data_IF_047406621375
#
_entry.id   IF_047406621375
#
_cell.length_a   1.000
_cell.length_b   1.000
_cell.length_c   1.000
_cell.angle_alpha   90.00
_cell.angle_beta   90.00
_cell.angle_gamma   90.00
#
_symmetry.space_group_name_H-M   'P 1'
#
loop_
_entity.id
_entity.type
_entity.pdbx_description
1 polymer ?
#
# COMPACT_ATOMS: atom_id res chain seq x y z
N UNK A 1 25.20 16.53 -10.62
CA UNK A 1 24.72 14.90 -10.04
C UNK A 1 23.45 14.75 -11.32
N UNK A 2 24.39 13.44 -11.97
CA UNK A 2 22.17 12.88 -12.67
C UNK A 2 21.92 12.25 -11.62
N UNK A 3 20.69 12.79 -11.22
CA UNK A 3 19.78 12.75 -10.21
C UNK A 3 19.59 11.24 -10.20
N UNK A 4 19.82 9.97 -9.58
CA UNK A 4 19.44 8.80 -9.44
C UNK A 4 17.73 8.35 -9.47
N UNK A 5 17.37 7.37 -9.79
CA UNK A 5 15.72 7.13 -9.08
C UNK A 5 14.89 7.19 -8.17
N UNK A 6 16.55 7.15 -6.59
CA UNK A 6 16.11 7.51 -5.13
C UNK A 6 16.20 8.48 -5.00
N UNK A 7 16.81 9.67 -5.20
CA UNK A 7 16.96 11.15 -5.26
C UNK A 7 15.43 11.42 -5.36
N UNK A 8 14.79 10.99 -6.81
CA UNK A 8 14.07 11.58 -7.60
C UNK A 8 12.37 11.27 -6.96
N UNK A 9 12.52 9.71 -6.34
CA UNK A 9 11.26 9.58 -5.62
C UNK A 9 11.44 10.11 -4.35
N UNK A 10 12.00 10.39 -4.04
CA UNK A 10 12.27 11.18 -2.48
C UNK A 10 11.55 12.57 -2.49
N UNK A 11 12.44 13.13 -3.25
CA UNK A 11 12.07 14.77 -4.30
C UNK A 11 10.80 14.32 -4.03
N UNK A 12 9.83 13.54 -4.58
CA UNK A 12 8.25 13.00 -5.19
C UNK A 12 7.73 13.36 -3.83
N UNK A 13 8.40 12.46 -2.52
CA UNK A 13 7.48 12.23 -1.68
C UNK A 13 7.81 13.78 -0.88
N UNK A 14 8.83 13.92 -0.92
CA UNK A 14 8.78 15.37 0.15
C UNK A 14 8.37 16.69 -0.36
N UNK A 15 8.61 17.10 -1.71
CA UNK A 15 8.20 18.10 -2.20
C UNK A 15 6.99 18.46 -2.93
N UNK A 16 5.97 17.62 -3.01
CA UNK A 16 4.91 17.70 -3.88
C UNK A 16 3.56 17.96 -3.87
N UNK A 17 3.44 19.32 -3.40
CA UNK A 17 2.38 19.81 -3.43
C UNK A 17 1.29 20.50 -4.13
N UNK A 18 2.12 20.33 -5.87
CA UNK A 18 0.74 20.62 -6.59
C UNK A 18 0.58 19.27 -7.35
N UNK A 19 0.80 17.84 -7.13
CA UNK A 19 1.07 16.16 -7.68
C UNK A 19 -0.71 15.98 -7.27
N UNK A 20 -0.86 16.47 -5.76
CA UNK A 20 -3.05 16.39 -5.55
C UNK A 20 -3.69 16.62 -6.71
N UNK A 21 -3.29 18.11 -7.28
CA UNK A 21 -4.21 18.37 -7.85
C UNK A 21 -4.50 17.90 -9.44
N UNK A 22 -2.68 17.07 -9.57
CA UNK A 22 -2.92 16.48 -10.67
C UNK A 22 -3.40 15.04 -10.77
N UNK A 23 -3.28 14.44 -9.47
CA UNK A 23 -3.60 13.00 -8.94
C UNK A 23 -5.62 13.15 -8.60
N UNK A 24 -6.11 14.10 -8.28
CA UNK A 24 -7.68 14.41 -8.37
C UNK A 24 -8.13 14.50 -9.57
N UNK A 25 -7.73 14.79 -10.52
CA UNK A 25 -7.97 14.55 -12.08
C UNK A 25 -8.14 13.22 -12.69
N UNK A 26 -7.54 12.11 -11.93
CA UNK A 26 -6.96 10.90 -12.48
C UNK A 26 -8.35 10.49 -12.11
N UNK A 27 -9.07 10.11 -11.16
CA UNK A 27 -10.33 9.38 -10.98
C UNK A 27 -9.61 7.41 -11.06
N UNK A 28 -10.58 6.68 -11.46
CA UNK A 28 -9.94 5.01 -11.69
C UNK A 28 -10.30 4.93 -12.93
N UNK A 29 -10.46 5.92 -13.73
CA UNK A 29 -10.51 5.34 -15.15
C UNK A 29 -9.38 5.90 -16.16
N UNK A 30 -8.79 6.63 -15.92
CA UNK A 30 -8.05 7.80 -17.16
C UNK A 30 -6.13 7.72 -16.68
N UNK A 31 -5.76 6.64 -16.00
CA UNK A 31 -4.52 6.63 -15.79
C UNK A 31 -3.56 6.66 -17.16
N UNK A 32 -4.33 5.22 -17.93
CA UNK A 32 -3.63 5.57 -19.23
C UNK A 32 -3.27 6.41 -19.89
N UNK A 33 -4.63 7.04 -20.16
CA UNK A 33 -4.27 8.41 -20.99
C UNK A 33 -3.59 9.36 -20.25
N UNK A 34 -3.34 9.45 -18.86
CA UNK A 34 -2.40 10.60 -18.06
C UNK A 34 -1.25 10.26 -17.74
N UNK A 35 -0.53 8.74 -18.30
CA UNK A 35 0.89 8.04 -18.39
C UNK A 35 1.33 8.76 -19.64
N UNK A 36 0.47 9.44 -20.31
CA UNK A 36 0.81 9.98 -22.06
C UNK A 36 1.06 11.32 -22.13
N UNK A 37 0.39 12.17 -20.93
CA UNK A 37 0.31 13.56 -20.51
C UNK A 37 1.63 14.20 -19.98
N UNK A 38 2.50 15.37 -20.63
CA UNK A 38 3.09 16.15 -20.21
C UNK A 38 3.12 16.24 -18.97
N UNK A 39 1.73 16.81 -17.98
CA UNK A 39 2.17 17.39 -16.95
C UNK A 39 2.41 16.84 -15.72
N UNK A 40 2.11 15.12 -16.21
CA UNK A 40 2.62 14.14 -15.17
C UNK A 40 4.77 13.68 -15.09
N UNK A 41 4.88 14.08 -16.20
CA UNK A 41 6.51 14.39 -16.39
C UNK A 41 7.56 15.51 -14.95
N UNK A 42 6.07 16.07 -14.69
CA UNK A 42 6.56 17.42 -13.89
C UNK A 42 6.89 16.64 -12.54
N UNK A 43 6.24 15.40 -12.03
CA UNK A 43 6.88 14.36 -11.02
C UNK A 43 7.97 14.08 -11.47
N UNK A 44 9.16 14.02 -10.39
CA UNK A 44 10.49 14.27 -10.20
C UNK A 44 11.14 12.91 -11.17
N UNK A 45 10.11 11.67 -10.34
CA UNK A 45 10.26 9.89 -10.46
C UNK A 45 9.82 9.73 -11.63
N UNK A 46 8.47 10.02 -12.10
CA UNK A 46 7.89 9.24 -13.22
C UNK A 46 8.88 9.89 -14.64
N UNK A 47 9.49 11.29 -14.61
CA UNK A 47 9.91 11.49 -15.70
C UNK A 47 10.78 10.58 -16.25
N UNK A 48 11.71 9.90 -14.87
CA UNK A 48 12.57 9.00 -14.99
C UNK A 48 12.02 7.59 -15.56
N UNK A 49 10.83 7.12 -15.13
CA UNK A 49 10.31 5.83 -15.72
C UNK A 49 9.80 6.05 -17.02
N UNK A 50 8.96 6.68 -17.00
CA UNK A 50 8.91 7.11 -18.67
C UNK A 50 9.75 7.55 -19.48
N UNK A 51 11.06 7.88 -19.20
CA UNK A 51 11.91 8.43 -19.84
C UNK A 51 12.86 6.41 -20.23
N UNK A 52 12.68 5.43 -19.29
CA UNK A 52 13.32 4.46 -19.15
C UNK A 52 12.06 3.41 -20.37
N UNK A 53 11.06 3.58 -20.00
CA UNK A 53 9.75 3.29 -21.04
C UNK A 53 10.29 3.56 -22.52
N UNK A 54 10.83 5.26 -22.53
CA UNK A 54 10.82 5.35 -24.47
C UNK A 54 12.29 4.43 -24.62
N UNK A 55 13.31 4.43 -24.04
CA UNK A 55 14.09 3.31 -24.62
C UNK A 55 14.02 2.35 -24.69
N UNK A 56 12.53 1.70 -24.22
CA UNK A 56 11.99 0.52 -25.41
C UNK A 56 11.01 0.16 -24.99
N UNK A 57 10.18 -0.86 -25.83
CA UNK A 57 8.54 -0.95 -25.62
C UNK A 57 8.51 -1.91 -24.41
N UNK A 58 8.50 -1.87 -22.94
CA UNK A 58 8.50 -2.51 -21.59
C UNK A 58 7.49 -2.36 -21.15
N UNK A 59 6.53 -3.11 -21.37
CA UNK A 59 5.58 -2.93 -20.02
C UNK A 59 5.81 -2.78 -18.49
N UNK A 60 6.49 -4.09 -18.35
CA UNK A 60 7.37 -3.82 -17.04
C UNK A 60 7.65 -2.49 -16.45
N UNK A 61 8.03 -1.44 -17.10
CA UNK A 61 8.25 -0.40 -16.70
C UNK A 61 6.94 1.13 -16.69
N UNK A 62 6.05 0.33 -17.39
CA UNK A 62 4.53 1.01 -17.59
C UNK A 62 4.19 0.49 -16.34
N UNK A 63 4.06 -0.71 -15.91
CA UNK A 63 3.45 -1.29 -14.60
C UNK A 63 4.02 -0.90 -13.57
N UNK A 64 5.18 -0.46 -13.44
CA UNK A 64 6.09 -0.12 -12.38
C UNK A 64 5.99 1.66 -12.61
N UNK A 65 5.13 2.16 -13.40
CA UNK A 65 5.01 3.87 -13.09
C UNK A 65 3.84 4.17 -12.47
N UNK A 66 3.10 2.79 -12.61
CA UNK A 66 1.56 3.00 -12.11
C UNK A 66 1.56 2.77 -10.93
N UNK A 67 2.43 1.89 -10.30
CA UNK A 67 2.74 1.13 -8.88
C UNK A 67 2.93 2.76 -8.67
N UNK A 68 4.42 3.15 -8.68
CA UNK A 68 4.56 4.53 -7.99
C UNK A 68 3.50 5.16 -8.29
N UNK A 69 2.84 5.84 -8.82
CA UNK A 69 1.97 6.90 -9.14
C UNK A 69 0.64 6.36 -8.22
N UNK A 70 0.31 4.88 -7.85
CA UNK A 70 -1.04 4.59 -6.89
C UNK A 70 0.01 4.77 -5.84
N UNK A 71 1.05 4.82 -5.48
CA UNK A 71 1.75 5.31 -4.12
C UNK A 71 2.21 6.08 -4.13
N UNK A 72 2.37 7.17 -4.69
CA UNK A 72 2.54 8.81 -4.68
C UNK A 72 1.13 9.45 -3.78
N UNK A 73 -0.57 8.74 -4.57
CA UNK A 73 -1.19 9.34 -4.48
C UNK A 73 -2.10 9.05 -2.70
N UNK A 74 -1.48 8.06 -2.31
CA UNK A 74 -1.56 8.11 -1.14
C UNK A 74 -0.61 8.43 -0.25
N UNK A 75 0.58 8.72 -0.23
CA UNK A 75 1.30 9.37 0.10
C UNK A 75 0.91 11.20 0.52
N UNK A 76 0.60 11.67 -0.47
CA UNK A 76 0.17 12.76 -1.30
C UNK A 76 -1.05 13.09 0.54
N UNK A 77 -1.88 12.66 0.55
CA UNK A 77 -2.84 12.46 1.87
C UNK A 77 -2.38 12.96 2.86
N UNK A 78 -0.80 12.77 3.26
CA UNK A 78 -0.11 13.00 4.56
C UNK A 78 0.40 15.08 4.35
N UNK A 79 0.07 15.61 4.93
CA UNK A 79 0.91 17.00 4.94
C UNK A 79 2.18 17.19 4.56
N UNK A 80 2.87 18.01 4.17
CA UNK A 80 4.01 18.37 3.99
C UNK A 80 4.89 18.69 5.25
N UNK A 81 4.34 19.38 6.11
CA UNK A 81 4.66 19.68 7.46
C UNK A 81 5.51 18.34 8.22
N UNK A 82 4.09 17.21 8.23
CA UNK A 82 4.51 15.78 8.64
C UNK A 82 5.24 15.25 8.26
N UNK A 83 5.57 15.02 6.73
CA UNK A 83 6.46 14.38 5.85
C UNK A 83 7.95 15.01 6.12
N UNK A 84 7.93 16.50 6.41
CA UNK A 84 9.26 17.06 6.50
C UNK A 84 9.78 16.72 7.99
N UNK A 85 9.22 16.64 9.14
CA UNK A 85 9.31 16.22 10.59
C UNK A 85 9.81 14.90 10.48
N UNK A 86 8.60 13.77 9.52
CA UNK A 86 9.48 12.43 9.60
C UNK A 86 10.82 12.65 9.02
N UNK A 87 11.72 13.02 7.93
CA UNK A 87 12.36 12.77 7.77
C UNK A 87 13.72 13.59 8.35
N UNK A 88 12.93 14.91 8.82
CA UNK A 88 14.21 15.50 10.03
C UNK A 88 14.75 14.82 10.94
N UNK A 89 13.36 13.65 11.55
CA UNK A 89 13.87 13.03 12.79
C UNK A 89 14.13 11.32 12.36
N UNK A 90 13.89 11.35 11.11
CA UNK A 90 14.63 9.71 10.90
C UNK A 90 15.45 9.87 9.43
N UNK A 91 15.83 10.54 9.15
CA UNK A 91 16.57 10.41 8.16
C UNK A 91 17.42 11.38 7.86
N UNK A 92 18.41 11.20 8.93
CA UNK A 92 19.37 12.81 9.64
C UNK A 92 20.66 12.49 8.48
N UNK A 93 20.99 11.22 7.86
CA UNK A 93 22.10 11.04 6.62
C UNK A 93 21.96 10.76 5.78
N UNK A 94 22.94 11.05 4.56
CA UNK A 94 22.29 10.85 3.32
C UNK A 94 22.21 9.26 3.24
N UNK A 95 22.80 9.01 3.67
CA UNK A 95 22.62 7.09 3.75
C UNK A 95 21.27 6.63 4.10
N UNK A 96 20.78 7.10 5.62
CA UNK A 96 19.76 6.57 5.80
C UNK A 96 18.09 7.35 5.09
N UNK A 97 18.41 8.39 4.29
CA UNK A 97 17.24 8.69 3.00
C UNK A 97 17.56 7.82 1.95
N UNK A 98 18.54 7.33 1.29
CA UNK A 98 19.34 6.84 0.58
C UNK A 98 18.65 4.79 0.38
N UNK A 99 18.35 4.60 1.99
CA UNK A 99 18.03 3.10 2.27
C UNK A 99 16.88 3.18 2.29
N UNK A 100 16.13 4.34 2.72
CA UNK A 100 14.72 4.56 2.81
C UNK A 100 14.04 4.45 1.81
N UNK A 101 14.64 5.12 0.61
CA UNK A 101 14.08 5.18 -0.83
C UNK A 101 14.71 3.97 -1.69
N UNK A 102 15.72 3.35 -1.64
CA UNK A 102 15.91 1.69 -2.51
C UNK A 102 14.82 0.85 -1.61
N UNK A 103 14.73 1.02 -0.31
CA UNK A 103 13.97 -0.18 0.16
C UNK A 103 12.57 0.16 -0.52
N UNK A 104 11.90 1.35 -0.32
CA UNK A 104 10.85 1.82 -0.92
C UNK A 104 10.47 1.04 -2.28
N UNK A 105 11.50 1.54 -3.43
CA UNK A 105 11.88 0.98 -4.72
C UNK A 105 11.68 -0.27 -4.77
N UNK A 106 12.80 -0.99 -4.34
CA UNK A 106 12.23 -2.36 -3.96
C UNK A 106 10.73 -2.83 -3.78
N UNK A 107 10.33 -2.88 -2.92
CA UNK A 107 9.13 -3.10 -2.56
C UNK A 107 7.49 -2.58 -3.31
N UNK A 108 8.03 -1.33 -3.99
CA UNK A 108 7.07 -0.67 -5.31
C UNK A 108 7.67 -2.18 -6.63
N UNK A 109 8.80 -2.70 -7.02
CA UNK A 109 8.99 -3.28 -7.93
C UNK A 109 8.75 -4.73 -7.83
N UNK A 110 8.53 -5.33 -6.23
CA UNK A 110 8.08 -6.65 -5.99
C UNK A 110 6.79 -7.05 -6.03
N UNK A 111 5.88 -6.27 -6.03
CA UNK A 111 4.41 -5.88 -5.55
C UNK A 111 3.93 -6.37 -6.62
N UNK A 112 2.70 -7.17 -7.23
CA UNK A 112 2.56 -7.79 -7.94
C UNK A 112 1.46 -7.11 -8.96
N UNK A 113 0.36 -5.89 -8.16
CA UNK A 113 -0.79 -5.18 -8.82
C UNK A 113 -0.64 -3.88 -7.87
N UNK A 114 -1.01 -2.51 -9.60
CA UNK A 114 -1.02 -0.93 -8.49
C UNK A 114 -1.79 -1.03 -7.28
N UNK A 115 -2.64 -1.90 -7.07
CA UNK A 115 -3.61 -1.72 -5.34
C UNK A 115 -2.58 -1.86 -4.53
N UNK A 116 -1.98 -2.99 -5.28
CA UNK A 116 -1.04 -3.25 -3.95
C UNK A 116 0.00 -2.23 -3.41
N UNK A 117 0.27 -1.51 -4.41
CA UNK A 117 0.89 -0.69 -4.48
C UNK A 117 0.75 0.91 -3.62
N UNK A 118 -0.78 0.71 -3.78
CA UNK A 118 -1.88 1.97 -3.24
C UNK A 118 -1.54 1.78 -2.14
N UNK A 119 -1.96 0.24 -1.65
CA UNK A 119 -1.80 -0.31 0.09
C UNK A 119 -0.91 -0.31 0.34
N UNK A 120 0.27 -0.10 -0.18
CA UNK A 120 1.87 0.27 0.31
C UNK A 120 1.95 1.53 0.55
N UNK A 121 1.81 2.30 -0.29
CA UNK A 121 1.30 4.14 -0.10
C UNK A 121 0.83 4.17 1.02
N UNK A 122 -0.83 3.49 1.70
CA UNK A 122 -1.75 3.80 3.04
C UNK A 122 -0.53 3.60 4.45
N UNK A 123 0.17 2.45 4.03
CA UNK A 123 0.91 1.91 4.93
C UNK A 123 1.96 2.85 5.51
N UNK A 124 2.81 3.58 4.40
CA UNK A 124 3.63 4.88 4.37
C UNK A 124 3.34 5.79 4.97
N UNK A 125 2.14 6.07 4.67
CA UNK A 125 1.39 7.20 5.18
C UNK A 125 1.33 7.29 6.36
N UNK A 126 1.05 6.05 7.43
CA UNK A 126 0.53 5.94 8.51
C UNK A 126 2.05 6.38 9.48
N UNK A 127 3.47 5.66 9.02
CA UNK A 127 4.60 5.65 9.25
C UNK A 127 4.67 7.23 9.31
N UNK A 128 4.57 8.02 7.81
CA UNK A 128 5.00 9.38 7.78
C UNK A 128 4.27 10.48 8.67
N UNK A 129 3.29 9.90 9.27
CA UNK A 129 2.55 11.15 10.53
C UNK A 129 3.38 10.74 12.15
N UNK A 130 4.84 9.89 11.87
CA UNK A 130 5.35 10.34 13.14
C UNK A 130 5.39 10.03 14.69
N UNK A 131 4.12 8.66 14.41
CA UNK A 131 3.66 8.28 15.76
C UNK A 131 4.68 6.60 15.53
N UNK A 132 4.69 6.24 16.70
CA UNK A 132 5.17 4.85 17.13
C UNK A 132 4.54 3.62 17.17
N UNK A 133 3.42 3.89 17.45
CA UNK A 133 2.33 3.18 16.56
C UNK A 133 2.23 3.14 15.26
N UNK A 134 2.22 4.45 14.22
CA UNK A 134 2.25 4.24 12.84
C UNK A 134 3.59 3.69 12.40
N UNK A 135 4.75 3.17 13.00
CA UNK A 135 6.18 2.73 12.50
C UNK A 135 5.65 1.39 11.96
N UNK A 136 5.22 0.94 13.79
CA UNK A 136 4.83 -0.24 13.95
C UNK A 136 3.45 -1.15 13.05
N UNK A 137 2.96 -0.29 12.38
CA UNK A 137 2.21 -0.61 11.38
C UNK A 137 2.55 -0.79 10.23
N UNK A 138 3.48 0.11 10.02
CA UNK A 138 3.73 0.23 8.78
C UNK A 138 4.44 -1.03 8.53
N UNK A 139 4.96 -1.41 9.39
CA UNK A 139 6.41 -2.80 9.29
C UNK A 139 5.25 -4.28 9.12
N UNK A 140 4.31 -4.12 9.72
CA UNK A 140 3.29 -5.49 10.08
C UNK A 140 2.09 -5.17 8.45
N UNK A 141 2.04 -4.35 8.24
CA UNK A 141 1.38 -4.14 6.69
C UNK A 141 1.85 -3.94 5.67
N UNK A 142 3.28 -3.69 5.74
CA UNK A 142 4.16 -3.76 4.93
C UNK A 142 4.00 -5.45 4.07
N UNK A 143 4.70 -6.15 5.36
CA UNK A 143 4.26 -8.07 5.38
C UNK A 143 3.42 -8.83 4.83
N UNK A 144 2.08 -7.78 5.14
CA UNK A 144 0.82 -8.31 4.96
C UNK A 144 0.41 -7.88 3.26
N UNK A 145 0.94 -6.93 3.01
CA UNK A 145 0.36 -6.30 1.40
C UNK A 145 1.50 -6.94 0.84
N UNK A 146 2.22 -7.17 0.76
CA UNK A 146 3.41 -8.41 0.06
C UNK A 146 3.07 -9.75 0.00
N UNK A 147 2.06 -10.10 0.55
CA UNK A 147 1.51 -11.44 0.43
C UNK A 147 0.05 -11.50 0.08
N UNK A 148 -0.49 -10.62 -0.05
CA UNK A 148 -2.07 -10.63 -0.28
C UNK A 148 -2.23 -10.42 -1.75
N UNK A 149 -3.11 -11.93 -2.39
CA UNK A 149 -3.28 -12.16 -3.41
C UNK A 149 -4.80 -11.51 -3.78
N UNK A 150 -5.13 -11.22 -5.19
CA UNK A 150 -6.90 -10.73 -5.08
C UNK A 150 -7.71 -11.63 -4.55
N UNK A 151 -7.15 -13.05 -4.30
CA UNK A 151 -8.42 -13.97 -3.49
C UNK A 151 -8.61 -13.64 -2.84
N UNK A 152 -7.90 -13.35 -1.90
CA UNK A 152 -7.62 -12.85 -0.14
C UNK A 152 -8.10 -11.27 -0.17
N UNK A 153 -7.92 -10.78 -1.03
CA UNK A 153 -8.25 -8.62 -0.81
C UNK A 153 -10.10 -9.13 -0.96
N UNK A 154 -10.41 -9.86 -2.26
CA UNK A 154 -11.71 -9.65 -2.22
C UNK A 154 -12.99 -10.59 -1.09
N UNK A 155 -12.15 -11.54 -0.47
CA UNK A 155 -12.30 -11.98 1.27
C UNK A 155 -12.46 -10.89 1.73
N UNK A 156 -11.53 -10.56 2.23
CA UNK A 156 -11.32 -8.85 2.93
C UNK A 156 -12.92 -8.03 3.00
N UNK A 157 -12.80 -7.71 1.53
CA UNK A 157 -14.10 -7.25 1.08
C UNK A 157 -15.48 -7.69 1.43
N UNK A 158 -15.59 -8.93 1.62
CA UNK A 158 -16.91 -9.45 2.10
C UNK A 158 -16.85 -9.79 3.42
N UNK A 159 -15.74 -10.20 4.39
CA UNK A 159 -15.84 -10.46 5.96
C UNK A 159 -15.89 -9.09 6.34
N UNK A 160 -15.23 -7.71 6.10
CA UNK A 160 -14.78 -6.77 6.69
C UNK A 160 -16.47 -5.71 6.45
N UNK A 161 -16.61 -5.75 5.56
CA UNK A 161 -18.25 -4.44 4.49
C UNK A 161 -19.16 -5.03 4.90
N UNK A 162 -19.57 -6.41 4.91
CA UNK A 162 -21.00 -6.93 5.30
C UNK A 162 -21.00 -7.73 7.13
N UNK A 163 -20.79 -6.79 8.22
CA UNK A 163 -21.17 -7.07 9.18
C UNK A 163 -22.88 -7.69 9.51
N UNK A 164 -22.27 -9.13 10.06
CA UNK A 164 -23.50 -9.77 11.01
C UNK A 164 -23.34 -11.16 10.06
N UNK A 165 -23.53 -11.69 8.99
CA UNK A 165 -23.98 -12.58 8.26
C UNK A 165 -23.36 -12.90 6.81
N UNK A 166 -21.95 -13.74 7.39
CA UNK A 166 -21.61 -13.88 5.66
C UNK A 166 -21.05 -15.28 6.11
N UNK A 167 -21.17 -16.27 5.13
CA UNK A 167 -20.85 -17.23 5.20
C UNK A 167 -19.42 -17.03 4.56
N UNK A 168 -18.08 -16.83 5.33
CA UNK A 168 -16.86 -16.73 4.54
C UNK A 168 -16.29 -17.77 3.75
N UNK A 169 -15.63 -17.67 2.92
CA UNK A 169 -14.38 -18.57 2.13
C UNK A 169 -13.23 -19.39 3.59
N UNK A 170 -13.86 -20.74 3.70
CA UNK A 170 -12.98 -21.47 4.61
C UNK A 170 -11.59 -21.36 4.90
N UNK A 171 -10.78 -21.55 3.29
CA UNK A 171 -9.60 -21.59 3.21
C UNK A 171 -9.00 -20.00 2.95
N UNK A 172 -9.93 -18.96 2.93
CA UNK A 172 -9.64 -17.55 2.68
C UNK A 172 -9.41 -17.08 4.47
N UNK A 173 -10.26 -17.33 4.92
CA UNK A 173 -10.52 -17.47 6.46
C UNK A 173 -9.10 -18.00 7.28
N UNK A 174 -8.80 -19.43 6.70
CA UNK A 174 -7.69 -19.75 7.20
C UNK A 174 -6.15 -19.18 6.97
N UNK A 175 -6.36 -18.59 5.50
CA UNK A 175 -4.93 -18.06 5.63
C UNK A 175 -4.96 -16.44 6.17
N UNK A 176 -6.05 -15.60 6.30
CA UNK A 176 -6.20 -14.60 7.13
C UNK A 176 -5.78 -14.84 8.48
N UNK A 177 -5.85 -15.98 9.22
CA UNK A 177 -5.71 -15.52 10.47
C UNK A 177 -3.77 -16.28 10.82
N UNK A 178 -2.94 -16.10 9.62
CA UNK A 178 -1.98 -16.90 9.69
C UNK A 178 -0.86 -14.81 9.72
N UNK A 179 -2.03 -13.76 9.28
CA UNK A 179 -1.82 -12.42 9.56
C UNK A 179 -2.31 -12.11 10.72
N UNK A 180 -3.07 -12.53 11.21
CA UNK A 180 -3.99 -11.82 12.68
C UNK A 180 -5.25 -11.15 11.94
N UNK A 181 -6.03 -11.18 10.54
CA UNK A 181 -6.60 -10.44 10.18
C UNK A 181 -8.10 -11.12 10.62
N UNK A 182 -7.99 -12.58 11.07
CA UNK A 182 -9.11 -13.00 11.44
C UNK A 182 -8.68 -13.53 12.62
N UNK A 183 -9.28 -14.19 13.66
CA UNK A 183 -9.00 -15.52 14.55
C UNK A 183 -9.92 -16.66 14.20
N UNK A 184 -9.42 -17.48 14.70
CA UNK A 184 -9.86 -19.51 14.74
C UNK A 184 -10.13 -19.74 15.88
N UNK A 185 -11.24 -20.19 16.42
CA UNK A 185 -12.21 -20.84 17.64
C UNK A 185 -12.32 -21.83 17.68
N UNK A 186 -12.09 -22.80 18.65
CA UNK A 186 -12.52 -24.18 18.60
C UNK A 186 -13.34 -24.70 19.75
N UNK A 187 -14.39 -24.92 19.40
CA UNK A 187 -15.58 -24.80 20.46
C UNK A 187 -16.06 -26.49 20.72
N UNK A 188 -16.16 -26.81 21.91
CA UNK A 188 -16.42 -28.28 21.61
C UNK A 188 -18.02 -28.72 21.85
N UNK A 189 -18.07 -29.50 21.04
CA UNK A 189 -19.87 -29.92 21.27
C UNK A 189 -19.92 -30.61 22.39
N UNK A 190 -21.07 -30.08 23.35
CA UNK A 190 -20.98 -30.52 24.77
C UNK A 190 -21.56 -32.09 24.19
N UNK A 191 -22.85 -32.16 22.96
CA UNK A 191 -23.63 -33.03 22.71
C UNK A 191 -22.81 -34.28 22.31
N UNK A 192 -21.91 -34.05 21.68
CA UNK A 192 -20.71 -35.16 21.07
C UNK A 192 -19.30 -34.47 21.11
N UNK A 193 -18.47 -35.12 22.21
CA UNK A 193 -17.22 -35.04 22.71
C UNK A 193 -16.24 -34.99 22.01
N UNK A 194 -16.61 -35.93 20.58
CA UNK A 194 -15.58 -35.92 19.58
C UNK A 194 -15.41 -35.52 18.70
N UNK A 195 -16.36 -33.89 18.80
CA UNK A 195 -16.77 -33.34 17.34
C UNK A 195 -16.41 -32.46 17.59
N UNK A 196 -14.99 -31.61 17.57
CA UNK A 196 -14.50 -30.20 17.52
C UNK A 196 -14.92 -28.99 16.41
N UNK A 197 -15.49 -27.85 16.60
CA UNK A 197 -16.41 -27.07 15.70
C UNK A 197 -15.51 -25.93 15.22
N UNK A 198 -14.84 -25.70 14.27
CA UNK A 198 -13.85 -24.25 14.07
C UNK A 198 -14.79 -23.36 13.36
N UNK A 199 -14.76 -22.58 13.90
CA UNK A 199 -15.29 -20.97 13.23
C UNK A 199 -14.04 -19.83 13.29
N UNK A 200 -14.50 -19.56 12.29
CA UNK A 200 -13.62 -18.21 12.03
C UNK A 200 -14.24 -16.44 12.61
N UNK A 201 -13.16 -15.55 13.52
CA UNK A 201 -14.10 -14.50 13.47
C UNK A 201 -12.94 -13.27 12.95
N UNK A 202 -13.59 -12.17 12.34
CA UNK A 202 -12.80 -11.25 12.43
C UNK A 202 -12.38 -10.66 13.62
N UNK A 203 -11.17 -10.16 13.29
CA UNK A 203 -10.60 -9.37 14.34
C UNK A 203 -10.63 -7.53 14.63
N UNK A 204 -10.44 -7.10 15.50
CA UNK A 204 -10.24 -5.69 15.42
C UNK A 204 -8.73 -5.07 14.55
N UNK A 205 -8.27 -5.61 14.54
CA UNK A 205 -6.94 -5.60 14.27
C UNK A 205 -6.75 -5.66 12.72
N UNK A 206 -7.34 -6.97 11.98
CA UNK A 206 -8.47 -6.94 10.71
C UNK A 206 -9.35 -5.96 9.88
N UNK A 207 -10.09 -5.33 11.09
CA UNK A 207 -10.89 -4.11 10.63
C UNK A 207 -10.20 -3.05 10.21
N UNK A 208 -9.02 -2.69 11.85
CA UNK A 208 -8.23 -1.30 11.06
C UNK A 208 -7.26 -1.74 9.71
N UNK A 209 -6.89 -2.73 9.53
CA UNK A 209 -5.90 -3.04 8.44
C UNK A 209 -6.92 -2.59 7.54
N UNK A 210 -8.24 -3.31 7.36
CA UNK A 210 -9.03 -3.09 6.09
C UNK A 210 -9.64 -1.68 5.80
N UNK A 211 -10.35 -0.83 6.86
CA UNK A 211 -10.64 0.38 7.04
C UNK A 211 -9.50 1.29 6.69
N UNK A 212 -7.95 0.99 7.31
CA UNK A 212 -6.45 1.75 7.33
C UNK A 212 -5.71 1.38 5.79
N UNK A 213 -6.21 0.32 5.18
CA UNK A 213 -4.96 -0.01 3.87
C UNK A 213 -6.62 -0.72 2.88
N UNK A 214 -7.23 -1.33 3.09
CA UNK A 214 -8.11 -1.68 1.88
C UNK A 214 -9.04 -0.39 1.61
N UNK A 215 -9.61 -0.07 2.11
CA UNK A 215 -10.93 1.07 1.95
C UNK A 215 -10.71 2.25 2.48
N UNK A 216 -10.29 3.21 1.66
CA UNK A 216 -10.47 4.77 1.59
C UNK A 216 -11.64 5.41 0.68
N UNK A 217 -11.49 4.74 -0.38
CA UNK A 217 -13.19 5.57 -1.18
C UNK A 217 -13.50 4.48 -2.64
N UNK A 218 -14.40 4.21 -2.69
CA UNK A 218 -15.17 3.72 -3.69
C UNK A 218 -15.80 4.76 -4.19
#
# INVERSE_FOLDING_TARGET
MSQNPVGKLLQSINKSERSSELFDKLGEVALDKFLDNDLIKEIPIIGTVISLLKAGDDFRAYAFARKIIGFLQEVETVTVEERDRFFEKHCQTPEQLTELGETTLMALDKVDHPTLAQMYGRAFALMLKDSEAGKLLFEQYSYIIKNMSPYLLRNMGSIYKYSGISTFDTHAAHELCNYGLMEQKIFARVTNKDEMQRTYMPTEYGRRFYDDIIRPFQ
#
